data_IF_066763381652
#
_entry.id   IF_066763381652
#
_cell.length_a   1.000
_cell.length_b   1.000
_cell.length_c   1.000
_cell.angle_alpha   90.00
_cell.angle_beta   90.00
_cell.angle_gamma   90.00
#
_symmetry.space_group_name_H-M   'P 1'
#
loop_
_entity.id
_entity.type
_entity.pdbx_description
1 polymer ?
#
# COMPACT_ATOMS: atom_id res chain seq x y z
N UNK A 1 3.38 -18.29 7.41
CA UNK A 1 3.44 -19.32 6.00
C UNK A 1 4.91 -19.51 6.10
N UNK A 2 4.40 -20.52 4.98
CA UNK A 2 6.43 -21.18 5.03
C UNK A 2 7.75 -20.26 4.18
N UNK A 3 8.56 -20.07 4.68
CA UNK A 3 9.37 -19.63 3.81
C UNK A 3 9.82 -19.97 2.37
N UNK A 4 10.27 -19.39 1.75
CA UNK A 4 10.35 -19.42 0.12
C UNK A 4 11.80 -19.38 -0.27
N UNK A 5 12.69 -20.24 -0.05
CA UNK A 5 13.45 -20.02 -0.93
C UNK A 5 14.08 -20.41 -2.59
N UNK A 6 14.58 -19.05 -3.53
CA UNK A 6 14.02 -19.47 -4.65
C UNK A 6 15.95 -20.58 -5.03
N UNK A 7 15.49 -21.28 -6.05
CA UNK A 7 16.30 -22.01 -6.46
C UNK A 7 17.83 -21.25 -7.12
N UNK A 8 18.75 -21.49 -6.65
CA UNK A 8 19.69 -20.81 -7.17
C UNK A 8 19.96 -19.15 -7.13
N UNK A 9 19.11 -18.66 -6.03
CA UNK A 9 19.22 -17.16 -5.66
C UNK A 9 21.06 -17.07 -5.54
N UNK A 10 20.92 -15.37 -6.19
CA UNK A 10 22.03 -15.13 -6.24
C UNK A 10 21.67 -13.48 -5.77
N UNK A 11 21.97 -12.25 -4.41
CA UNK A 11 21.66 -11.18 -4.58
C UNK A 11 22.72 -9.88 -5.41
N UNK A 12 23.34 -10.67 -6.54
CA UNK A 12 24.10 -9.40 -7.37
C UNK A 12 24.95 -8.61 -6.35
N UNK A 13 24.38 -7.84 -5.70
CA UNK A 13 24.92 -7.15 -4.82
C UNK A 13 25.43 -7.47 -3.12
N UNK A 14 26.59 -6.22 -2.94
CA UNK A 14 26.42 -7.12 -1.45
C UNK A 14 25.44 -5.62 -0.91
N UNK A 15 25.11 -6.33 0.51
CA UNK A 15 24.45 -5.55 1.33
C UNK A 15 25.16 -4.26 1.45
N UNK A 16 26.32 -3.65 1.30
CA UNK A 16 26.75 -2.03 0.95
C UNK A 16 25.96 -1.62 -0.49
N UNK A 17 26.25 -2.26 -0.93
CA UNK A 17 25.80 -1.74 -2.51
C UNK A 17 24.01 -1.80 -2.28
N UNK A 18 23.56 -2.51 -1.70
CA UNK A 18 22.50 -2.24 -1.60
C UNK A 18 21.59 -1.51 -0.96
N UNK A 19 22.22 -1.24 0.20
CA UNK A 19 22.02 0.11 1.06
C UNK A 19 21.76 1.36 0.35
N UNK A 20 23.14 1.40 -0.40
CA UNK A 20 23.46 2.72 -1.48
C UNK A 20 22.41 2.57 -2.53
N UNK A 21 21.90 1.64 -3.59
CA UNK A 21 20.78 1.34 -4.56
C UNK A 21 19.33 1.51 -3.60
N UNK A 22 19.20 0.96 -1.97
CA UNK A 22 17.87 1.59 -1.62
C UNK A 22 17.88 2.93 -1.47
N UNK A 23 18.76 3.65 -0.65
CA UNK A 23 19.09 4.70 -0.93
C UNK A 23 18.60 6.14 -2.09
N UNK A 24 19.15 5.26 -3.08
CA UNK A 24 18.77 6.06 -4.33
C UNK A 24 17.81 5.77 -4.99
N UNK A 25 17.21 4.57 -4.45
CA UNK A 25 15.70 4.12 -5.17
C UNK A 25 14.48 5.50 -4.30
N UNK A 26 14.56 5.06 -3.16
CA UNK A 26 14.05 5.47 -2.05
C UNK A 26 13.88 7.70 -2.61
N UNK A 27 14.74 8.24 -2.55
CA UNK A 27 15.75 9.34 -3.06
C UNK A 27 14.85 9.97 -4.07
N UNK A 28 15.17 8.97 -5.25
CA UNK A 28 14.54 9.64 -6.45
C UNK A 28 13.56 9.36 -6.66
N UNK A 29 13.13 7.95 -6.57
CA UNK A 29 10.94 7.84 -6.76
C UNK A 29 10.55 8.86 -6.11
N UNK A 30 11.05 9.12 -4.64
CA UNK A 30 9.98 10.14 -4.08
C UNK A 30 10.01 11.53 -4.58
N UNK A 31 10.81 12.14 -5.27
CA UNK A 31 11.11 13.06 -6.15
C UNK A 31 10.32 13.04 -7.42
N UNK A 32 10.51 12.29 -7.83
CA UNK A 32 9.75 12.01 -9.46
C UNK A 32 8.35 11.83 -9.13
N UNK A 33 7.62 11.38 -8.04
CA UNK A 33 6.35 10.75 -7.42
C UNK A 33 5.57 12.62 -7.27
N UNK A 34 6.53 13.44 -6.39
CA UNK A 34 6.25 14.22 -5.85
C UNK A 34 5.79 15.49 -7.49
N UNK A 35 6.84 15.53 -8.39
CA UNK A 35 6.87 16.27 -9.55
C UNK A 35 5.67 15.88 -10.65
N UNK A 36 5.44 14.74 -10.66
CA UNK A 36 4.78 13.84 -11.73
C UNK A 36 3.27 13.84 -11.13
N UNK A 37 2.92 13.70 -10.31
CA UNK A 37 1.94 14.08 -9.36
C UNK A 37 1.33 15.10 -8.76
N UNK A 38 2.18 15.78 -8.50
CA UNK A 38 1.73 17.44 -8.04
C UNK A 38 1.89 17.42 -6.34
N UNK A 39 3.00 16.22 -5.50
CA UNK A 39 2.49 16.14 -4.56
C UNK A 39 3.47 17.09 -3.69
N UNK A 40 3.13 17.82 -2.70
CA UNK A 40 4.39 18.52 -1.75
C UNK A 40 4.65 17.44 -0.73
N UNK A 41 5.54 17.47 0.02
CA UNK A 41 6.06 16.17 1.14
C UNK A 41 5.75 17.20 2.27
N UNK A 42 4.63 16.43 2.84
CA UNK A 42 3.92 16.84 4.45
C UNK A 42 4.66 16.12 5.88
N UNK A 43 5.07 16.69 6.72
CA UNK A 43 5.57 15.69 8.07
C UNK A 43 3.96 15.32 8.49
N UNK A 44 4.15 14.04 8.99
CA UNK A 44 2.70 13.18 9.45
C UNK A 44 3.06 12.62 10.85
N UNK A 45 2.05 12.68 11.74
CA UNK A 45 2.14 11.79 12.79
C UNK A 45 3.14 10.28 12.96
N UNK A 46 3.37 10.00 14.00
CA UNK A 46 3.53 8.41 14.15
C UNK A 46 2.62 7.69 14.44
N UNK A 47 2.07 8.76 15.43
CA UNK A 47 1.22 7.67 16.68
C UNK A 47 0.20 9.40 16.49
N UNK A 48 -1.09 8.61 16.50
CA UNK A 48 -2.32 9.37 17.14
C UNK A 48 -3.36 9.22 18.37
N UNK A 49 -4.13 9.99 18.61
CA UNK A 49 -4.86 9.77 20.02
C UNK A 49 -5.92 8.57 19.57
N UNK A 50 -5.79 7.64 20.34
CA UNK A 50 -7.07 6.55 19.86
C UNK A 50 -8.73 6.90 19.91
N UNK A 51 -9.07 7.89 20.67
CA UNK A 51 -10.05 8.65 21.23
C UNK A 51 -10.62 9.62 19.58
N UNK A 52 -9.61 9.77 18.52
CA UNK A 52 -9.79 10.46 17.78
C UNK A 52 -10.32 9.84 16.66
N UNK A 53 -10.13 8.62 16.57
CA UNK A 53 -10.74 7.54 15.37
C UNK A 53 -9.79 7.79 14.44
N UNK A 54 -8.62 8.03 14.12
CA UNK A 54 -8.13 8.37 13.10
C UNK A 54 -6.67 7.21 12.58
N UNK A 55 -6.80 6.31 13.23
CA UNK A 55 -5.99 5.14 13.12
C UNK A 55 -6.81 4.13 12.28
N UNK A 56 -5.86 3.49 11.49
CA UNK A 56 -6.58 2.78 10.53
C UNK A 56 -6.74 1.17 11.24
N UNK A 57 -7.86 0.46 11.66
CA UNK A 57 -8.43 -0.56 11.94
C UNK A 57 -8.47 -2.03 10.94
N UNK A 58 -7.81 -1.73 9.69
CA UNK A 58 -7.18 -2.32 8.94
C UNK A 58 -8.45 -3.51 8.35
N UNK A 59 -8.48 -4.89 9.29
CA UNK A 59 -9.77 -5.83 8.63
C UNK A 59 -10.58 -5.76 9.89
N UNK A 60 -10.24 -5.11 11.04
CA UNK A 60 -10.85 -4.66 12.40
C UNK A 60 -10.21 -5.88 13.54
N UNK A 61 -9.35 -6.71 13.04
CA UNK A 61 -8.96 -7.99 13.98
C UNK A 61 -7.31 -7.32 14.81
N UNK A 62 -6.59 -6.83 13.67
CA UNK A 62 -5.46 -6.33 14.53
C UNK A 62 -5.42 -5.25 15.45
N UNK A 63 -4.17 -5.74 16.17
CA UNK A 63 -4.07 -4.70 17.32
C UNK A 63 -3.11 -3.81 17.41
N UNK A 64 -3.39 -2.34 17.35
CA UNK A 64 -2.05 -1.36 17.26
C UNK A 64 -1.02 -1.42 18.33
N UNK A 65 0.23 -0.72 17.93
CA UNK A 65 0.63 -0.95 19.22
C UNK A 65 0.80 0.60 19.60
N UNK A 66 0.31 0.14 21.29
CA UNK A 66 -0.49 1.50 21.83
C UNK A 66 -0.03 2.03 23.41
N UNK A 67 0.63 2.82 23.86
CA UNK A 67 1.04 3.31 24.86
C UNK A 67 0.50 4.82 25.64
N UNK A 68 0.86 4.84 26.87
CA UNK A 68 0.65 6.16 27.65
C UNK A 68 1.62 6.97 27.13
N UNK A 69 1.52 8.70 27.63
CA UNK A 69 2.34 9.58 27.86
C UNK A 69 2.43 10.80 28.69
N UNK A 70 3.08 10.65 29.46
CA UNK A 70 2.98 11.51 31.07
C UNK A 70 2.35 12.95 30.44
N UNK A 71 2.17 13.73 29.74
CA UNK A 71 1.93 15.06 29.40
C UNK A 71 0.38 14.70 28.72
N UNK A 72 0.05 13.60 28.59
CA UNK A 72 -1.70 13.55 28.25
C UNK A 72 -2.61 12.38 28.97
N UNK A 73 -2.36 12.56 30.68
CA UNK A 73 -2.64 11.41 31.42
C UNK A 73 -4.45 11.11 31.01
N UNK A 74 -4.37 9.69 31.38
CA UNK A 74 -5.95 9.02 31.24
C UNK A 74 -6.02 9.19 29.11
N UNK A 75 -5.10 9.31 28.70
CA UNK A 75 -5.02 9.26 27.27
C UNK A 75 -4.35 7.79 26.57
N UNK A 76 -4.97 7.06 25.40
CA UNK A 76 -3.81 6.25 25.19
C UNK A 76 -3.73 6.52 23.37
N UNK A 77 -2.24 6.22 23.25
CA UNK A 77 -1.86 6.60 22.24
C UNK A 77 -1.53 5.41 20.80
N UNK A 78 -1.60 5.31 19.61
CA UNK A 78 -1.70 4.47 18.72
C UNK A 78 -0.36 4.58 18.27
N UNK A 79 0.34 3.68 17.37
CA UNK A 79 1.34 3.93 16.53
C UNK A 79 0.46 3.48 15.27
N UNK A 80 0.24 4.59 14.17
CA UNK A 80 -0.28 4.26 12.77
C UNK A 80 -0.14 3.15 12.16
N UNK A 81 -1.56 2.55 11.50
CA UNK A 81 -1.28 1.83 10.75
C UNK A 81 -1.48 2.05 9.16
N UNK A 82 -2.26 3.47 9.29
CA UNK A 82 -2.04 4.46 7.78
C UNK A 82 -2.60 5.45 7.84
N UNK A 83 -1.87 5.92 7.50
CA UNK A 83 -2.39 7.74 7.44
C UNK A 83 -3.61 7.96 6.40
N UNK A 84 -4.29 7.31 5.91
CA UNK A 84 -5.92 7.79 5.47
C UNK A 84 -6.78 8.88 5.41
N UNK A 85 -7.09 8.47 6.80
CA UNK A 85 -7.80 9.35 7.21
C UNK A 85 -7.12 10.70 7.36
N UNK A 86 -5.79 11.06 8.04
CA UNK A 86 -5.48 11.55 8.55
C UNK A 86 -5.04 12.95 7.16
N UNK A 87 -4.54 12.35 6.29
CA UNK A 87 -4.32 12.66 4.81
C UNK A 87 -5.35 13.70 4.57
N UNK A 88 -6.41 12.86 4.31
CA UNK A 88 -7.79 14.28 3.67
C UNK A 88 -8.05 15.54 4.96
N UNK A 89 -7.93 14.94 6.36
CA UNK A 89 -8.30 16.00 7.45
C UNK A 89 -6.69 17.11 6.71
N UNK A 90 -5.43 16.48 6.77
CA UNK A 90 -4.79 18.09 6.36
C UNK A 90 -4.81 18.30 5.16
N UNK A 91 -4.85 18.16 3.98
CA UNK A 91 -5.48 18.45 2.81
C UNK A 91 -6.31 19.75 2.99
N UNK A 92 -7.65 19.43 3.82
CA UNK A 92 -8.42 20.79 4.52
C UNK A 92 -7.37 21.67 4.87
N UNK A 93 -7.09 21.27 6.05
CA UNK A 93 -6.23 22.24 7.13
C UNK A 93 -5.54 22.47 6.31
N UNK A 94 -4.39 22.12 5.67
CA UNK A 94 -3.58 22.81 4.84
C UNK A 94 -4.03 23.88 3.46
N UNK A 95 -5.10 23.62 3.20
CA UNK A 95 -5.85 24.41 1.68
C UNK A 95 -5.37 23.98 0.56
N UNK A 96 -5.29 22.83 0.10
CA UNK A 96 -4.69 22.13 -0.99
C UNK A 96 -6.34 22.64 -1.71
N UNK A 97 -5.73 22.50 -2.80
CA UNK A 97 -6.70 22.58 -4.38
C UNK A 97 -6.69 21.41 -5.27
N UNK A 98 -7.84 21.28 -6.00
CA UNK A 98 -7.85 20.47 -6.66
C UNK A 98 -6.42 20.81 -7.57
N UNK A 99 -6.34 19.24 -7.94
CA UNK A 99 -4.95 18.88 -8.76
C UNK A 99 -3.72 19.26 -7.56
N UNK A 100 -3.72 19.30 -6.64
CA UNK A 100 -2.44 19.44 -5.70
C UNK A 100 -2.96 18.60 -5.12
N UNK A 101 -1.86 17.55 -4.24
CA UNK A 101 -1.94 16.97 -3.16
C UNK A 101 -0.74 16.42 -2.33
N UNK A 102 -0.40 16.14 -1.09
CA UNK A 102 0.46 15.80 -0.33
C UNK A 102 0.85 13.93 -0.02
N UNK A 103 2.58 13.95 0.16
CA UNK A 103 3.01 13.14 0.67
C UNK A 103 3.53 13.23 1.26
N UNK A 104 3.88 11.53 2.10
CA UNK A 104 4.80 11.84 3.40
C UNK A 104 5.50 10.39 3.40
N UNK A 105 6.16 10.29 4.33
CA UNK A 105 7.09 8.63 4.77
C UNK A 105 6.39 8.32 6.26
N UNK A 106 5.43 7.20 5.61
CA UNK A 106 4.40 6.86 6.89
C UNK A 106 5.64 4.90 7.09
N UNK A 107 5.64 5.03 8.69
CA UNK A 107 5.97 3.99 9.32
C UNK A 107 5.03 3.69 9.99
N UNK A 108 4.71 2.54 10.18
CA UNK A 108 3.63 1.95 10.72
C UNK A 108 4.66 0.45 11.24
N UNK A 109 3.57 -0.17 12.23
CA UNK A 109 3.89 -1.50 13.17
C UNK A 109 2.92 -2.15 13.04
N UNK A 110 3.24 -3.09 12.66
CA UNK A 110 1.53 -4.31 12.38
C UNK A 110 2.38 -5.49 13.26
N UNK A 111 1.80 -5.31 14.29
CA UNK A 111 2.31 -6.08 15.63
C UNK A 111 2.05 -8.12 15.50
N UNK A 112 1.13 -8.26 14.70
CA UNK A 112 0.27 -9.49 14.53
C UNK A 112 0.40 -9.84 13.07
N UNK A 113 1.65 -9.44 12.43
CA UNK A 113 1.94 -9.63 10.94
C UNK A 113 2.21 -10.98 11.35
N UNK A 114 2.25 -12.41 10.10
CA UNK A 114 2.58 -13.16 9.96
C UNK A 114 3.71 -13.70 9.05
N UNK A 115 4.89 -13.04 9.91
CA UNK A 115 6.80 -12.68 8.80
C UNK A 115 6.84 -13.70 7.85
N UNK A 116 6.97 -13.82 6.44
CA UNK A 116 7.35 -14.38 5.50
C UNK A 116 8.02 -13.48 4.82
N UNK A 117 8.43 -14.15 3.38
CA UNK A 117 9.56 -13.29 2.61
C UNK A 117 8.78 -12.08 2.25
N UNK A 118 7.67 -11.31 1.81
CA UNK A 118 6.98 -10.50 1.32
C UNK A 118 6.85 -9.26 3.20
N UNK A 119 6.29 -9.97 4.21
CA UNK A 119 5.89 -9.40 5.48
C UNK A 119 6.58 -9.20 6.44
N UNK A 120 7.00 -7.71 6.79
CA UNK A 120 7.65 -7.63 7.94
C UNK A 120 6.34 -6.92 9.21
N UNK A 121 6.96 -7.13 10.26
CA UNK A 121 5.93 -6.17 11.13
C UNK A 121 6.18 -4.83 11.32
N UNK A 122 7.27 -4.31 10.65
CA UNK A 122 7.58 -2.77 10.20
C UNK A 122 7.20 -2.44 8.57
N UNK A 123 6.19 -1.87 8.69
CA UNK A 123 5.42 -1.24 7.12
C UNK A 123 6.18 -0.05 6.88
N UNK A 124 6.59 0.62 6.13
CA UNK A 124 6.98 1.43 5.17
C UNK A 124 6.75 2.25 3.84
N UNK A 125 5.67 3.73 3.71
CA UNK A 125 5.40 3.84 2.68
C UNK A 125 5.32 5.20 2.40
N UNK A 126 5.68 5.44 0.91
CA UNK A 126 4.91 6.54 0.48
C UNK A 126 3.62 6.55 0.72
N UNK A 127 3.11 7.35 1.34
CA UNK A 127 1.82 7.19 1.71
C UNK A 127 0.67 8.74 1.30
N UNK A 128 0.27 8.81 -0.11
CA UNK A 128 0.02 10.49 -0.86
C UNK A 128 -1.92 10.08 -0.88
N UNK A 129 -2.12 11.76 -1.28
CA UNK A 129 -3.07 11.84 -1.36
C UNK A 129 -3.41 13.23 -2.12
N UNK A 130 -4.39 13.54 -3.21
CA UNK A 130 -4.72 14.63 -3.94
C UNK A 130 -5.91 15.00 -3.93
N UNK A 131 -6.24 16.01 -4.22
CA UNK A 131 -7.76 16.66 -4.29
C UNK A 131 -7.79 16.57 -5.56
N UNK A 132 -9.17 15.96 -6.16
CA UNK A 132 -10.35 16.10 -6.85
C UNK A 132 -11.71 17.02 -6.93
N UNK A 133 -12.13 16.95 -7.91
CA UNK A 133 -13.47 17.47 -7.78
C UNK A 133 -14.14 16.66 -7.50
N UNK A 134 -15.64 16.82 -7.68
CA UNK A 134 -16.76 15.35 -7.73
C UNK A 134 -16.91 14.71 -8.85
N UNK A 135 -16.19 15.89 -10.33
CA UNK A 135 -16.88 14.95 -11.24
C UNK A 135 -15.78 14.08 -11.66
N UNK A 136 -14.69 14.43 -11.01
CA UNK A 136 -13.18 13.37 -11.12
C UNK A 136 -13.63 12.01 -10.25
N UNK A 137 -14.86 11.93 -9.67
CA UNK A 137 -15.00 10.44 -9.25
C UNK A 137 -15.43 9.29 -9.53
N UNK A 138 -14.43 9.23 -10.94
CA UNK A 138 -14.40 7.77 -11.71
C UNK A 138 -13.44 6.88 -12.03
N UNK A 139 -13.99 5.63 -12.76
CA UNK A 139 -13.17 4.86 -12.46
C UNK A 139 -11.91 4.85 -13.84
N UNK A 140 -11.83 6.05 -14.69
CA UNK A 140 -11.24 6.82 -15.53
C UNK A 140 -10.44 7.47 -15.28
N UNK A 141 -10.78 8.40 -14.03
CA UNK A 141 -9.36 9.03 -12.72
C UNK A 141 -8.78 8.57 -12.42
N UNK A 142 -9.46 7.07 -11.98
CA UNK A 142 -8.54 6.13 -10.76
C UNK A 142 -7.54 5.42 -12.15
N UNK A 143 -7.96 5.20 -13.26
CA UNK A 143 -7.15 4.25 -13.83
C UNK A 143 -5.66 5.26 -14.60
N UNK A 144 -6.20 6.32 -14.37
CA UNK A 144 -5.26 7.40 -15.22
C UNK A 144 -4.02 7.49 -14.06
N UNK A 145 -4.50 7.85 -12.92
CA UNK A 145 -3.78 8.15 -11.83
C UNK A 145 -2.58 6.55 -11.65
N UNK A 146 -3.73 5.56 -12.00
CA UNK A 146 -2.53 4.27 -11.79
C UNK A 146 -1.36 4.46 -13.28
N UNK A 147 -2.55 4.35 -13.93
CA UNK A 147 -1.32 4.75 -15.02
C UNK A 147 0.22 5.75 -15.06
N UNK A 148 0.08 6.61 -14.19
CA UNK A 148 1.20 7.53 -13.70
C UNK A 148 1.92 6.69 -13.05
N UNK A 149 1.28 6.36 -12.32
CA UNK A 149 2.78 6.17 -11.10
C UNK A 149 2.84 4.55 -11.76
N UNK A 150 2.30 3.80 -12.86
CA UNK A 150 3.00 2.85 -12.99
C UNK A 150 3.92 3.23 -14.17
N UNK A 151 4.05 4.42 -14.81
CA UNK A 151 5.19 5.25 -15.55
C UNK A 151 5.75 5.39 -14.47
N UNK A 152 6.04 6.10 -13.22
CA UNK A 152 6.90 6.56 -12.29
C UNK A 152 7.71 4.83 -12.35
N UNK A 153 7.04 4.00 -11.68
CA UNK A 153 7.60 2.50 -11.62
C UNK A 153 8.97 2.31 -13.10
N UNK A 154 7.88 2.23 -14.10
CA UNK A 154 9.03 2.07 -15.18
C UNK A 154 10.21 2.69 -15.06
N UNK A 155 9.96 4.66 -14.89
CA UNK A 155 11.14 5.32 -15.02
C UNK A 155 12.28 4.98 -14.27
N UNK A 156 11.42 4.53 -12.99
CA UNK A 156 12.21 4.13 -11.79
C UNK A 156 13.41 2.52 -12.21
N UNK A 157 13.10 1.70 -12.94
CA UNK A 157 13.61 0.87 -13.42
C UNK A 157 14.51 1.18 -14.32
N UNK A 158 14.76 1.82 -15.51
CA UNK A 158 15.43 2.06 -16.10
C UNK A 158 16.51 3.37 -15.67
N UNK A 159 16.35 4.10 -14.73
CA UNK A 159 17.19 4.67 -13.36
C UNK A 159 18.24 3.66 -12.83
N UNK A 160 17.29 2.57 -11.67
CA UNK A 160 18.27 1.49 -11.36
C UNK A 160 19.14 0.79 -12.52
N UNK A 161 18.23 0.51 -13.22
CA UNK A 161 19.47 -0.32 -14.71
C UNK A 161 20.50 0.29 -15.06
N UNK A 162 20.81 1.70 -15.28
CA UNK A 162 21.46 2.29 -15.65
C UNK A 162 22.33 2.48 -14.71
N UNK A 163 22.47 2.50 -13.36
CA UNK A 163 23.42 2.76 -12.58
C UNK A 163 23.76 1.18 -11.43
N UNK A 164 22.76 -0.19 -11.70
CA UNK A 164 22.71 -1.27 -11.10
C UNK A 164 22.46 -2.12 -11.55
N UNK A 165 22.71 -2.59 -13.45
CA UNK A 165 23.00 -3.10 -14.76
C UNK A 165 22.64 -4.97 -13.98
N UNK A 166 23.45 -5.33 -13.10
CA UNK A 166 23.74 -6.45 -12.61
C UNK A 166 21.58 -6.92 -11.71
N UNK A 167 21.25 -6.15 -10.65
CA UNK A 167 20.21 -5.61 -10.37
C UNK A 167 18.69 -6.19 -10.50
N UNK A 168 18.64 -5.67 -12.06
CA UNK A 168 17.47 -5.58 -12.36
C UNK A 168 16.66 -6.61 -13.05
N UNK A 169 15.94 -7.08 -12.64
CA UNK A 169 14.01 -7.56 -13.55
C UNK A 169 13.73 -6.32 -14.62
N UNK A 170 13.08 -6.66 -15.54
CA UNK A 170 12.64 -6.35 -17.02
C UNK A 170 11.07 -6.32 -16.38
N UNK A 171 10.18 -4.94 -15.70
CA UNK A 171 9.02 -5.07 -15.70
C UNK A 171 8.09 -4.82 -17.15
N UNK A 172 6.84 -5.21 -16.96
CA UNK A 172 5.92 -5.40 -18.15
C UNK A 172 5.97 -3.93 -18.91
N UNK A 173 5.41 -4.00 -20.29
CA UNK A 173 5.16 -2.85 -21.39
C UNK A 173 3.94 -1.82 -20.27
N UNK A 174 3.59 -2.56 -20.01
CA UNK A 174 1.73 -2.00 -20.03
C UNK A 174 1.18 -2.31 -18.43
N UNK A 175 0.34 -2.09 -18.07
CA UNK A 175 -0.24 -2.79 -16.92
C UNK A 175 -2.10 -2.96 -17.29
N UNK A 176 -2.68 -4.23 -16.85
CA UNK A 176 -3.58 -4.57 -17.14
C UNK A 176 -5.12 -4.27 -15.90
N UNK A 177 -5.67 -4.07 -16.27
CA UNK A 177 -6.75 -3.39 -15.40
C UNK A 177 -7.90 -4.82 -15.92
N UNK A 178 -8.63 -5.30 -14.01
CA UNK A 178 -9.81 -6.37 -14.36
C UNK A 178 -10.25 -5.82 -12.98
N UNK A 179 -11.11 -5.87 -12.91
CA UNK A 179 -12.34 -6.08 -11.41
C UNK A 179 -12.15 -7.54 -11.07
N UNK A 180 -11.93 -7.41 -9.42
CA UNK A 180 -12.05 -8.28 -8.51
C UNK A 180 -13.14 -9.59 -9.14
N UNK A 181 -14.61 -9.03 -9.47
CA UNK A 181 -15.89 -9.69 -9.77
C UNK A 181 -15.19 -10.46 -11.21
N UNK A 182 -14.86 -10.06 -12.29
CA UNK A 182 -13.99 -10.29 -14.02
C UNK A 182 -13.18 -11.39 -13.62
N UNK A 183 -12.35 -11.48 -12.35
CA UNK A 183 -11.34 -12.40 -11.90
C UNK A 183 -11.74 -13.44 -11.34
N UNK A 184 -12.79 -13.37 -10.44
CA UNK A 184 -14.34 -14.56 -10.52
C UNK A 184 -14.69 -15.15 -11.38
N UNK A 185 -14.88 -14.49 -11.93
CA UNK A 185 -15.67 -15.18 -12.66
C UNK A 185 -14.11 -16.18 -14.31
N UNK A 186 -13.41 -15.53 -14.38
CA UNK A 186 -12.05 -16.13 -14.59
C UNK A 186 -11.84 -17.32 -14.12
N UNK A 187 -11.55 -17.43 -13.13
CA UNK A 187 -11.16 -18.65 -12.13
C UNK A 187 -11.90 -18.76 -10.82
N UNK A 188 -13.29 -19.36 -10.98
CA UNK A 188 -14.38 -19.45 -10.14
C UNK A 188 -13.65 -20.31 -9.28
N UNK A 189 -12.98 -21.11 -9.65
CA UNK A 189 -12.60 -22.79 -8.30
C UNK A 189 -11.41 -22.64 -7.33
N UNK A 190 -10.76 -20.89 -7.88
CA UNK A 190 -9.53 -20.49 -7.16
C UNK A 190 -10.01 -19.72 -6.03
N UNK A 191 -9.20 -19.71 -4.82
CA UNK A 191 -8.86 -18.76 -4.08
C UNK A 191 -8.54 -17.32 -4.52
N UNK A 192 -8.79 -16.22 -3.83
CA UNK A 192 -8.71 -14.76 -4.46
C UNK A 192 -6.93 -14.92 -4.36
N UNK A 193 -6.21 -15.37 -3.40
CA UNK A 193 -4.66 -14.94 -3.81
C UNK A 193 -4.66 -16.05 -5.13
N UNK A 194 -4.64 -17.33 -4.77
CA UNK A 194 -4.45 -17.99 -6.70
C UNK A 194 -4.89 -17.65 -7.80
N UNK A 195 -6.51 -16.55 -8.25
CA UNK A 195 -6.47 -15.42 -8.88
C UNK A 195 -5.40 -14.74 -9.45
N UNK A 196 -5.15 -14.29 -8.09
CA UNK A 196 -3.97 -12.57 -8.31
C UNK A 196 -2.65 -13.32 -8.85
N UNK A 197 -2.17 -14.52 -8.39
CA UNK A 197 -0.78 -15.20 -9.10
C UNK A 197 -1.34 -15.90 -10.17
N UNK A 198 -2.54 -16.23 -10.55
CA UNK A 198 -2.66 -16.45 -12.00
C UNK A 198 -2.46 -15.02 -13.27
N UNK A 199 -3.52 -14.33 -12.65
CA UNK A 199 -3.70 -12.91 -13.92
C UNK A 199 -2.48 -12.09 -13.56
N UNK A 200 -1.88 -12.27 -12.44
CA UNK A 200 -0.42 -11.45 -12.49
C UNK A 200 0.66 -12.35 -13.16
N UNK A 201 0.58 -13.25 -13.50
CA UNK A 201 1.88 -14.37 -14.08
C UNK A 201 1.53 -14.19 -15.64
N UNK A 202 0.19 -13.92 -15.95
CA UNK A 202 0.06 -13.91 -17.52
C UNK A 202 0.23 -12.29 -17.93
N UNK A 203 -0.08 -11.43 -17.41
CA UNK A 203 0.30 -10.11 -17.68
C UNK A 203 1.11 -9.54 -17.23
N UNK A 204 2.00 -9.60 -16.49
CA UNK A 204 3.07 -9.18 -15.20
C UNK A 204 2.84 -8.64 -14.64
N UNK A 205 1.67 -7.24 -14.90
CA UNK A 205 1.65 -6.06 -14.07
C UNK A 205 -0.16 -5.99 -14.68
N UNK A 206 -0.96 -6.09 -12.75
CA UNK A 206 -2.08 -6.05 -12.68
C UNK A 206 -2.85 -4.74 -11.83
N UNK A 207 -3.65 -4.28 -12.60
CA UNK A 207 -4.45 -3.15 -11.42
C UNK A 207 -5.70 -3.89 -10.92
N UNK A 208 -6.04 -4.82 -10.07
CA UNK A 208 -6.77 -5.08 -9.43
C UNK A 208 -7.95 -4.08 -9.32
N UNK A 209 -9.31 -4.26 -9.55
CA UNK A 209 -10.08 -2.78 -9.06
C UNK A 209 -11.22 -3.72 -8.33
N UNK A 210 -11.72 -2.52 -7.28
CA UNK A 210 -13.39 -3.01 -6.79
C UNK A 210 -13.38 -4.12 -5.76
N UNK A 211 -12.46 -3.67 -5.18
CA UNK A 211 -12.10 -4.50 -3.96
C UNK A 211 -13.16 -4.07 -2.33
N UNK A 212 -14.00 -5.10 -1.77
CA UNK A 212 -14.37 -4.74 -0.33
C UNK A 212 -15.46 -5.49 -0.41
N UNK A 213 -16.96 -4.70 -1.16
CA UNK A 213 -18.07 -5.33 -1.64
C UNK A 213 -18.31 -7.28 -1.78
N UNK A 214 -18.90 -7.57 -1.57
CA UNK A 214 -19.24 -9.51 -1.80
C UNK A 214 -19.24 -9.02 -3.07
N UNK A 215 -18.88 -10.07 -3.80
CA UNK A 215 -19.29 -10.86 -5.16
C UNK A 215 -19.79 -11.92 -5.41
N UNK A 216 -19.98 -12.25 -6.55
CA UNK A 216 -21.68 -13.13 -7.25
C UNK A 216 -21.39 -14.59 -6.22
N UNK A 217 -19.97 -14.99 -5.72
CA UNK A 217 -19.80 -15.97 -4.90
C UNK A 217 -20.17 -16.24 -3.88
N UNK A 218 -20.47 -14.99 -2.89
CA UNK A 218 -21.04 -14.32 -1.59
C UNK A 218 -20.16 -14.03 -0.82
N UNK A 219 -18.71 -14.06 -1.43
CA UNK A 219 -17.40 -13.39 -0.09
C UNK A 219 -16.55 -12.15 -0.83
N UNK A 220 -16.08 -10.96 -0.06
CA UNK A 220 -15.28 -10.35 -0.84
C UNK A 220 -14.08 -10.81 -1.68
N UNK A 221 -13.42 -10.36 -2.79
CA UNK A 221 -12.06 -10.64 -2.84
C UNK A 221 -11.01 -10.66 -1.97
N UNK A 222 -10.98 -9.47 -1.00
CA UNK A 222 -10.51 -9.32 -0.14
C UNK A 222 -11.26 -8.00 1.28
N UNK A 223 -10.59 -8.32 2.13
CA UNK A 223 -10.78 -7.34 3.13
C UNK A 223 -10.60 -5.92 2.83
N UNK A 224 -11.51 -4.86 3.22
CA UNK A 224 -11.10 -3.33 2.91
C UNK A 224 -11.94 -2.66 4.34
N UNK A 225 -10.90 -1.91 4.44
CA UNK A 225 -11.72 -1.16 5.97
C UNK A 225 -12.83 -0.03 5.31
N UNK A 226 -13.89 0.19 5.75
CA UNK A 226 -15.21 0.75 5.08
C UNK A 226 -14.87 2.43 4.48
N UNK A 227 -14.05 3.07 5.96
CA UNK A 227 -14.31 4.56 5.75
C UNK A 227 -13.13 5.08 5.12
N UNK A 228 -12.32 5.04 4.25
CA UNK A 228 -11.66 5.65 3.34
C UNK A 228 -12.07 5.62 1.67
N UNK A 229 -11.49 4.21 1.05
CA UNK A 229 -11.41 3.74 0.10
C UNK A 229 -13.07 3.50 -0.29
N UNK A 230 -13.50 4.30 -1.60
CA UNK A 230 -14.89 3.56 -2.26
C UNK A 230 -14.48 2.30 -2.81
N UNK A 231 -14.93 1.39 -2.13
CA UNK A 231 -15.12 -0.04 -2.66
C UNK A 231 -15.53 0.04 -4.21
N UNK A 232 -15.56 0.46 -4.89
CA UNK A 232 -16.29 0.92 -6.50
C UNK A 232 -15.30 1.63 -7.02
N UNK A 233 -14.54 2.10 -6.56
CA UNK A 233 -13.51 2.76 -7.24
C UNK A 233 -11.53 3.39 -6.25
N UNK A 234 -11.83 1.77 -6.13
CA UNK A 234 -10.32 1.38 -5.32
C UNK A 234 -9.47 0.26 -6.08
N UNK A 235 -8.54 0.32 -5.83
CA UNK A 235 -7.48 -1.34 -6.40
C UNK A 235 -6.07 -1.66 -5.80
N UNK A 236 -5.69 -2.79 -6.13
CA UNK A 236 -4.23 -2.92 -5.85
C UNK A 236 -3.67 -2.88 -6.83
N UNK A 237 -2.44 -2.23 -7.11
CA UNK A 237 -1.35 -2.54 -7.86
C UNK A 237 -0.21 -4.06 -7.63
N UNK A 238 -0.38 -4.48 -8.55
CA UNK A 238 0.38 -5.70 -8.18
C UNK A 238 1.24 -6.43 -9.38
N UNK A 239 2.44 -7.06 -9.40
CA UNK A 239 3.32 -7.12 -9.97
C UNK A 239 3.81 -8.61 -9.77
N UNK A 240 3.98 -9.85 -11.05
CA UNK A 240 4.24 -11.01 -11.15
C UNK A 240 5.97 -10.58 -10.29
N UNK A 241 6.07 -11.38 -9.16
CA UNK A 241 7.23 -11.69 -8.87
C UNK A 241 7.82 -13.01 -9.07
N UNK A 242 8.37 -12.97 -9.66
CA UNK A 242 9.02 -14.28 -10.40
C UNK A 242 9.85 -15.20 -9.17
N UNK A 243 11.10 -14.92 -8.57
CA UNK A 243 11.74 -15.33 -7.19
C UNK A 243 10.80 -16.28 -6.60
N UNK A 244 9.49 -15.52 -6.31
CA UNK A 244 8.35 -16.39 -5.04
C UNK A 244 7.37 -16.85 -5.96
N UNK A 245 7.33 -16.78 -6.92
CA UNK A 245 6.02 -17.48 -7.88
C UNK A 245 4.56 -16.82 -7.59
N UNK A 246 4.25 -15.62 -6.92
CA UNK A 246 3.37 -14.82 -6.57
C UNK A 246 3.18 -13.59 -7.14
N UNK A 247 1.70 -12.69 -7.03
CA UNK A 247 1.65 -11.85 -6.88
C UNK A 247 2.19 -10.54 -6.03
N UNK A 248 3.06 -9.79 -6.06
CA UNK A 248 3.72 -8.76 -4.85
C UNK A 248 2.71 -7.45 -5.20
N UNK A 249 2.11 -7.17 -4.24
CA UNK A 249 1.61 -5.49 -3.83
C UNK A 249 2.05 -4.91 -3.81
N UNK A 250 2.26 -3.95 -4.41
CA UNK A 250 2.95 -2.64 -4.55
C UNK A 250 2.48 -1.66 -4.24
N UNK A 251 1.08 -1.26 -4.31
CA UNK A 251 0.01 0.01 -3.75
C UNK A 251 -1.00 -0.51 -3.81
N UNK A 252 -1.48 -0.31 -2.39
CA UNK A 252 -3.56 0.12 -2.84
C UNK A 252 -3.61 1.21 -2.32
N UNK A 253 -4.25 1.69 -2.97
CA UNK A 253 -5.24 3.13 -3.53
C UNK A 253 -6.72 3.20 -4.01
N UNK A 254 -7.37 4.33 -3.65
CA UNK A 254 -8.64 4.77 -4.00
C UNK A 254 -9.12 6.15 -4.47
N UNK A 255 -10.01 6.13 -4.85
CA UNK A 255 -10.87 7.46 -4.76
C UNK A 255 -11.55 7.53 -3.41
N UNK A 256 -11.40 8.11 -2.47
CA UNK A 256 -11.94 8.35 -0.81
C UNK A 256 -13.64 8.59 -1.02
N UNK A 257 -13.66 7.64 -0.50
CA UNK A 257 -15.21 7.84 0.22
C UNK A 257 -16.16 8.88 0.31
N UNK A 258 -17.27 9.47 -0.65
CA UNK A 258 -17.92 10.32 -0.27
C UNK A 258 -19.25 9.69 0.77
N UNK A 259 -19.68 10.99 0.96
CA UNK A 259 -20.86 10.70 1.92
C UNK A 259 -21.75 9.72 2.20
N UNK A 260 -22.26 9.43 0.65
CA UNK A 260 -23.14 8.10 0.39
C UNK A 260 -22.61 7.06 0.05
N UNK A 261 -20.84 6.63 0.02
CA UNK A 261 -20.49 5.39 -0.59
C UNK A 261 -19.76 4.93 1.11
N UNK A 262 -19.80 6.16 2.24
CA UNK A 262 -19.43 6.12 3.45
C UNK A 262 -20.72 5.27 4.06
N UNK A 263 -21.50 6.17 4.00
CA UNK A 263 -22.61 5.28 4.41
C UNK A 263 -23.24 4.29 4.38
N UNK A 264 -22.81 3.71 2.98
CA UNK A 264 -23.28 2.52 2.66
C UNK A 264 -22.37 1.39 3.34
N UNK A 265 -21.13 1.81 3.41
CA UNK A 265 -19.84 0.67 3.63
C UNK A 265 -19.66 0.69 5.17
N UNK A 266 -19.99 1.46 5.98
CA UNK A 266 -19.91 1.11 7.27
C UNK A 266 -21.56 0.65 7.51
N UNK A 267 -22.68 0.57 7.48
CA UNK A 267 -23.81 -0.47 6.91
C UNK A 267 -23.51 -1.97 6.41
N UNK A 268 -22.41 -1.77 5.78
CA UNK A 268 -22.24 -3.41 5.25
C UNK A 268 -20.96 -3.84 6.10
N UNK A 269 -20.34 -2.80 6.86
CA UNK A 269 -19.40 -3.50 7.65
C UNK A 269 -19.57 -3.68 9.41
N UNK A 270 -20.82 -3.15 9.01
CA UNK A 270 -21.67 -3.19 10.32
C UNK A 270 -20.63 -2.30 11.60
N UNK A 271 -20.26 -1.15 11.22
CA UNK A 271 -19.55 -0.07 11.72
C UNK A 271 -20.17 1.38 11.85
N UNK A 272 -21.74 1.26 12.08
CA UNK A 272 -22.31 2.34 11.91
C UNK A 272 -22.04 3.58 13.05
N UNK A 273 -21.38 3.13 13.89
CA UNK A 273 -20.97 3.56 15.32
C UNK A 273 -20.18 4.75 15.18
N UNK A 274 -19.16 4.40 13.97
CA UNK A 274 -17.95 5.18 14.03
C UNK A 274 -18.50 6.75 13.04
N UNK A 275 -19.77 6.65 12.65
CA UNK A 275 -20.44 8.17 12.39
C UNK A 275 -19.92 8.75 13.17
N UNK A 276 -19.94 8.54 14.83
CA UNK A 276 -19.55 10.19 16.10
C UNK A 276 -18.50 10.17 16.11
N UNK A 277 -17.50 9.33 15.22
CA UNK A 277 -16.01 9.66 15.20
C UNK A 277 -15.84 11.20 14.45
N UNK A 278 -14.86 11.92 14.98
CA UNK A 278 -14.29 13.19 13.89
C UNK A 278 -14.25 13.31 12.60
N UNK A 279 -13.37 12.43 12.38
CA UNK A 279 -13.20 12.24 10.70
C UNK A 279 -14.42 11.73 10.06
N UNK A 280 -15.37 11.20 10.36
CA UNK A 280 -16.63 10.60 9.79
C UNK A 280 -17.47 11.67 10.06
N UNK A 281 -17.95 12.46 10.63
CA UNK A 281 -18.77 13.81 10.80
C UNK A 281 -18.37 14.88 9.98
N UNK A 282 -16.92 14.98 9.82
CA UNK A 282 -16.47 16.07 9.18
C UNK A 282 -16.93 15.40 7.55
N UNK A 283 -16.45 14.51 6.99
CA UNK A 283 -16.95 13.84 5.81
C UNK A 283 -18.66 13.97 5.46
N UNK A 284 -19.21 13.36 6.55
CA UNK A 284 -20.51 12.99 6.13
C UNK A 284 -20.97 14.56 6.51
N UNK A 285 -20.61 15.73 7.07
CA UNK A 285 -20.93 17.11 6.70
C UNK A 285 -20.34 17.76 5.47
N UNK A 286 -19.78 17.16 4.81
CA UNK A 286 -19.22 17.84 3.44
C UNK A 286 -18.20 18.86 3.44
N UNK A 287 -17.22 18.71 4.66
CA UNK A 287 -15.98 19.54 5.28
C UNK A 287 -15.13 18.86 4.55
N UNK A 288 -14.65 17.43 4.44
CA UNK A 288 -13.47 17.56 3.51
C UNK A 288 -13.19 17.51 2.04
N UNK A 289 -12.68 17.90 1.78
CA UNK A 289 -12.07 17.57 0.01
C UNK A 289 -12.75 16.12 -0.22
N UNK A 290 -13.61 16.38 -2.02
CA UNK A 290 -12.79 15.01 -2.82
C UNK A 290 -11.57 14.34 -2.70
N UNK A 291 -11.42 13.42 -2.93
CA UNK A 291 -9.90 13.03 -3.03
C UNK A 291 -9.23 11.62 -3.61
N UNK A 292 -8.21 11.52 -4.39
CA UNK A 292 -7.74 10.26 -4.77
C UNK A 292 -6.45 10.07 -3.72
N UNK A 293 -6.43 8.78 -3.18
CA UNK A 293 -4.64 8.52 -2.87
C UNK A 293 -4.36 7.22 -2.31
N UNK A 294 -3.27 6.79 -1.85
CA UNK A 294 -2.48 5.69 -1.37
C UNK A 294 -1.63 5.06 -1.25
N UNK A 295 -1.05 3.83 -0.38
CA UNK A 295 0.43 4.28 -0.34
C UNK A 295 0.90 2.91 -1.19
N UNK A 296 2.13 3.54 -1.07
CA UNK A 296 3.50 2.54 -1.69
C UNK A 296 4.30 2.20 -1.27
N UNK A 297 4.24 1.10 -1.29
CA UNK A 297 5.13 0.11 -0.40
C UNK A 297 6.80 0.25 -0.79
N UNK A 298 7.39 1.04 0.42
CA UNK A 298 8.87 2.10 0.14
C UNK A 298 9.94 0.42 -0.15
N UNK A 299 9.63 -0.54 1.23
CA UNK A 299 11.00 -1.26 0.93
C UNK A 299 10.01 -2.77 -0.20
N UNK A 300 8.69 -2.62 -0.78
CA UNK A 300 8.29 -3.20 -1.65
C UNK A 300 8.89 -3.17 -2.26
N UNK A 301 8.45 -2.01 -2.98
CA UNK A 301 9.05 -1.50 -4.59
C UNK A 301 10.98 -1.45 -4.81
N UNK A 302 11.68 -1.62 -3.63
CA UNK A 302 13.01 -1.78 -3.26
C UNK A 302 13.43 -3.06 -3.81
N UNK A 303 12.71 -3.61 -3.44
CA UNK A 303 12.60 -5.53 -3.28
C UNK A 303 12.59 -6.02 -4.96
N UNK A 304 10.85 -5.64 -5.12
CA UNK A 304 10.85 -5.49 -6.70
C UNK A 304 11.94 -4.76 -7.86
N UNK A 305 12.47 -3.68 -7.39
CA UNK A 305 13.23 -2.86 -8.35
C UNK A 305 14.82 -3.68 -8.03
N UNK A 306 15.35 -4.43 -7.45
CA UNK A 306 16.60 -4.86 -7.02
C UNK A 306 16.45 -6.52 -6.75
N UNK A 307 15.15 -6.85 -7.20
CA UNK A 307 15.08 -8.35 -7.80
C UNK A 307 15.29 -9.16 -6.27
N UNK A 308 14.92 -9.20 -5.35
CA UNK A 308 14.80 -9.27 -4.12
C UNK A 308 14.14 -10.94 -3.30
N UNK A 309 14.74 -11.53 -2.62
CA UNK A 309 13.94 -13.01 -2.44
C UNK A 309 13.16 -12.94 -1.24
N UNK A 310 13.53 -11.64 -0.08
CA UNK A 310 12.94 -11.75 0.94
C UNK A 310 12.92 -10.02 1.32
N UNK A 311 11.99 -9.48 2.06
CA UNK A 311 11.69 -8.20 2.12
C UNK A 311 12.99 -7.34 3.29
N UNK A 312 13.03 -8.61 3.66
CA UNK A 312 14.16 -8.15 5.26
C UNK A 312 15.96 -7.88 4.26
N UNK A 313 15.75 -8.34 3.11
CA UNK A 313 16.92 -7.75 2.11
C UNK A 313 17.23 -5.97 1.71
N UNK A 314 16.12 -5.48 2.07
CA UNK A 314 15.96 -4.11 1.90
C UNK A 314 15.17 -3.19 2.90
N UNK A 315 14.85 -4.06 4.08
CA UNK A 315 14.47 -3.38 5.26
C UNK A 315 14.90 -3.80 6.64
N UNK A 316 15.74 -3.17 7.31
CA UNK A 316 15.69 -3.50 8.87
C UNK A 316 15.25 -3.75 9.89
N UNK A 317 14.38 -4.74 10.22
CA UNK A 317 13.58 -5.36 10.86
C UNK A 317 14.26 -6.42 11.98
N UNK A 318 13.06 -6.96 13.21
CA UNK A 318 13.09 -7.81 13.79
C UNK A 318 13.21 -9.56 13.16
N UNK A 319 13.71 -10.12 13.18
CA UNK A 319 12.93 -11.65 12.26
C UNK A 319 13.72 -12.76 13.37
N UNK A 320 12.78 -14.42 13.64
CA UNK A 320 12.82 -14.91 14.45
C UNK A 320 14.55 -15.83 13.99
N UNK A 321 14.97 -15.99 14.81
CA UNK A 321 16.05 -16.77 14.70
C UNK A 321 16.32 -17.92 13.34
N UNK A 322 15.34 -18.89 13.34
CA UNK A 322 15.25 -19.46 12.40
C UNK A 322 15.51 -19.03 11.04
N UNK A 323 14.63 -18.24 10.95
CA UNK A 323 14.28 -17.24 9.93
C UNK A 323 15.73 -16.95 9.59
N UNK A 324 16.69 -16.35 10.09
CA UNK A 324 17.82 -15.61 10.16
C UNK A 324 18.69 -16.61 9.35
N UNK A 325 18.64 -17.95 10.25
CA UNK A 325 19.78 -19.53 9.94
C UNK A 325 19.52 -19.58 8.58
N UNK A 326 18.08 -20.15 8.14
CA UNK A 326 17.84 -20.45 7.02
C UNK A 326 18.35 -19.61 5.81
N UNK A 327 18.07 -18.37 5.83
CA UNK A 327 18.21 -17.18 4.92
C UNK A 327 19.60 -17.10 4.69
N UNK A 328 20.58 -17.00 5.67
CA UNK A 328 21.75 -17.33 5.67
C UNK A 328 22.50 -18.30 4.89
N UNK A 329 21.81 -19.54 5.36
CA UNK A 329 22.72 -20.62 4.63
C UNK A 329 22.14 -20.68 2.70
N UNK A 330 20.88 -19.89 2.77
CA UNK A 330 20.69 -19.54 1.36
C UNK A 330 21.37 -18.58 0.84
N UNK A 331 22.05 -17.50 1.02
CA UNK A 331 22.84 -16.02 0.53
C UNK A 331 21.61 -15.27 0.41
N UNK A 332 20.63 -15.19 1.09
CA UNK A 332 19.43 -14.07 1.32
C UNK A 332 19.98 -13.15 2.84
N UNK A 333 20.51 -12.14 2.72
CA UNK A 333 21.35 -11.58 3.54
C UNK A 333 20.19 -10.04 4.47
N UNK A 334 19.75 -10.68 5.56
CA UNK A 334 18.46 -9.93 5.99
C UNK A 334 19.31 -8.42 6.90
N UNK A 335 18.53 -7.37 6.62
CA UNK A 335 19.35 -6.10 7.03
C UNK A 335 19.22 -5.91 8.80
#
# INVERSE_FOLDING_TARGET
MELIIPKDYDPRLSIRETQDAIKYIRDTFQKEMGREMHLERISAPLFVEKSSGLNDNLNGTERPVSFDMLGLPGETLEVVHSLAKWKSMALKKYGFKPGEGLYTNMNAIRRDEELDNLHSCYVDQWDWERVITKEQRTLDTLKDTVREIFKIIKHMQHEVWYKYPEAVKHLPKDIYFITSQELEDLYPDNTPKERENLITREHGCVFLMQIGDKLAGGKPHDGRAPDYDDWKLNGDILFWFEHLQCALEISSMGIRVDEAALEYQLKKAGCEDRRSLPYHKMLLNGELPYTIGGGIGQSRLCMLLLDRAHIGEVQASIWPQKMRDICGENKIYLL
#
